data_IF_192499555432
#
_entry.id   IF_192499555432
#
_cell.length_a   1.000
_cell.length_b   1.000
_cell.length_c   1.000
_cell.angle_alpha   90.00
_cell.angle_beta   90.00
_cell.angle_gamma   90.00
#
_symmetry.space_group_name_H-M   'P 1'
#
loop_
_entity.id
_entity.type
_entity.pdbx_description
1 polymer ?
#
# COMPACT_ATOMS: atom_id res chain seq x y z
N UNK A 1 -1.07 24.06 -13.01
CA UNK A 1 -0.26 24.66 -11.90
C UNK A 1 1.25 23.54 -11.64
N UNK A 2 1.93 23.74 -12.22
CA UNK A 2 3.08 22.89 -11.66
C UNK A 2 3.90 23.52 -10.51
N UNK A 3 4.19 22.80 -9.35
CA UNK A 3 4.83 22.96 -8.52
C UNK A 3 5.83 21.56 -8.05
N UNK A 4 6.88 22.23 -8.11
CA UNK A 4 7.83 21.10 -7.71
C UNK A 4 8.16 20.32 -6.27
N UNK A 5 8.16 19.07 -6.09
CA UNK A 5 8.75 18.42 -5.33
C UNK A 5 9.18 16.96 -6.05
N UNK A 6 10.14 16.42 -5.63
CA UNK A 6 10.67 15.19 -6.46
C UNK A 6 10.01 13.98 -7.21
N UNK A 7 9.70 14.53 -9.00
CA UNK A 7 9.25 13.50 -9.77
C UNK A 7 8.94 12.03 -9.26
N UNK A 8 7.38 12.58 -8.79
CA UNK A 8 6.75 10.88 -8.86
C UNK A 8 5.86 11.55 -10.39
N UNK A 9 6.62 10.05 -10.83
CA UNK A 9 6.36 9.68 -12.13
C UNK A 9 5.58 8.99 -12.36
N UNK A 10 4.20 8.61 -11.23
CA UNK A 10 2.93 8.06 -10.76
C UNK A 10 1.70 8.51 -10.92
N UNK A 11 0.61 8.65 -11.41
CA UNK A 11 -0.55 9.18 -10.91
C UNK A 11 -0.99 8.44 -9.20
N UNK A 12 -1.02 9.56 -8.44
CA UNK A 12 -1.30 9.35 -7.28
C UNK A 12 -3.31 8.59 -6.99
N UNK A 13 -3.19 7.90 -6.03
CA UNK A 13 -4.48 8.21 -5.32
C UNK A 13 -5.41 8.93 -5.72
N UNK A 14 -4.99 10.12 -5.02
CA UNK A 14 -5.88 11.51 -4.61
C UNK A 14 -5.95 11.84 -6.20
N UNK A 15 -4.99 11.82 -6.59
CA UNK A 15 -5.07 12.16 -8.10
C UNK A 15 -6.20 12.23 -9.00
N UNK A 16 -6.28 10.36 -9.02
CA UNK A 16 -7.21 9.43 -9.59
C UNK A 16 -9.03 9.88 -8.67
N UNK A 17 -8.64 10.03 -7.44
CA UNK A 17 -9.95 10.60 -6.68
C UNK A 17 -10.57 11.53 -7.45
N UNK A 18 -9.16 12.83 -7.40
CA UNK A 18 -9.82 14.18 -7.87
C UNK A 18 -10.60 14.27 -9.55
N UNK A 19 -10.01 13.35 -9.99
CA UNK A 19 -10.39 13.10 -11.42
C UNK A 19 -11.53 12.43 -11.54
N UNK A 20 -12.13 11.56 -10.80
CA UNK A 20 -13.84 10.75 -10.70
C UNK A 20 -14.31 11.63 -9.97
N UNK A 21 -13.87 12.55 -9.37
CA UNK A 21 -14.65 13.89 -8.83
C UNK A 21 -15.37 15.16 -9.85
N UNK A 22 -13.95 15.37 -10.41
CA UNK A 22 -14.07 16.64 -12.09
C UNK A 22 -15.39 15.92 -12.72
N UNK A 23 -14.97 14.91 -12.90
CA UNK A 23 -15.35 13.79 -14.41
C UNK A 23 -17.24 13.63 -13.81
N UNK A 24 -17.49 14.08 -12.49
CA UNK A 24 -19.00 13.77 -11.79
C UNK A 24 -19.34 11.90 -11.75
N UNK A 25 -18.14 10.83 -12.19
CA UNK A 25 -18.27 9.57 -11.42
C UNK A 25 -18.64 9.27 -10.66
N UNK A 26 -18.30 10.51 -9.44
CA UNK A 26 -18.23 9.76 -8.15
C UNK A 26 -18.56 11.29 -7.43
N UNK A 27 -19.51 11.93 -6.64
CA UNK A 27 -19.49 12.32 -5.34
C UNK A 27 -18.24 12.92 -4.32
N UNK A 28 -18.09 14.05 -4.24
CA UNK A 28 -16.89 14.32 -3.38
C UNK A 28 -17.38 13.98 -2.28
N UNK A 29 -16.57 13.56 -0.61
CA UNK A 29 -16.26 12.97 0.32
C UNK A 29 -15.21 13.41 0.77
N UNK A 30 -15.17 13.96 1.95
CA UNK A 30 -14.06 14.65 2.93
C UNK A 30 -13.42 13.19 3.18
N UNK A 31 -14.27 11.96 3.74
CA UNK A 31 -13.56 10.98 4.48
C UNK A 31 -12.88 10.15 3.22
N UNK A 32 -13.23 10.49 2.10
CA UNK A 32 -12.38 9.68 0.87
C UNK A 32 -11.24 10.18 0.91
N UNK A 33 -11.55 11.90 0.57
CA UNK A 33 -10.53 12.62 0.14
C UNK A 33 -9.01 12.41 1.30
N UNK A 34 -9.34 12.16 2.66
CA UNK A 34 -8.40 12.04 3.71
C UNK A 34 -7.80 10.61 3.45
N UNK A 35 -8.26 9.39 3.20
CA UNK A 35 -8.10 8.02 3.63
C UNK A 35 -7.08 8.10 1.54
N UNK A 36 -7.39 8.78 0.58
CA UNK A 36 -6.75 8.89 -0.34
C UNK A 36 -5.74 9.57 0.01
N UNK A 37 -5.39 10.15 0.69
CA UNK A 37 -4.03 11.18 1.03
C UNK A 37 -3.58 10.48 2.07
N UNK A 38 -3.66 9.51 2.93
CA UNK A 38 -3.21 8.75 3.92
C UNK A 38 -2.43 7.66 3.01
N UNK A 39 -3.59 7.04 1.92
CA UNK A 39 -2.63 6.18 1.09
C UNK A 39 -1.45 6.46 0.16
N UNK A 40 -1.59 7.95 -0.35
CA UNK A 40 -0.25 8.52 -1.29
C UNK A 40 0.40 8.24 -0.12
N UNK A 41 0.37 9.29 1.10
CA UNK A 41 1.76 9.15 2.47
C UNK A 41 2.43 7.33 2.14
N UNK A 42 1.38 6.31 1.86
CA UNK A 42 1.82 4.94 2.21
C UNK A 42 2.53 4.54 1.33
N UNK A 43 2.51 5.04 0.14
CA UNK A 43 2.99 5.13 -1.33
C UNK A 43 4.68 5.65 -1.35
N UNK A 44 4.88 6.44 -0.67
CA UNK A 44 6.27 7.64 -0.36
C UNK A 44 6.95 6.39 0.81
N UNK A 45 6.34 6.09 1.89
CA UNK A 45 6.90 4.62 2.67
C UNK A 45 7.30 4.06 2.38
N UNK A 46 6.74 3.35 1.59
CA UNK A 46 7.02 1.60 0.90
C UNK A 46 8.12 2.15 -0.22
N UNK A 47 8.26 3.20 -0.73
CA UNK A 47 8.90 3.55 -2.21
C UNK A 47 9.93 3.80 -1.58
N UNK A 48 10.14 5.12 -0.74
CA UNK A 48 11.60 5.38 0.44
C UNK A 48 12.59 4.24 1.07
N UNK A 49 11.69 3.69 1.46
CA UNK A 49 12.07 1.90 2.05
C UNK A 49 12.65 0.91 1.16
N UNK A 50 11.92 1.09 -0.17
CA UNK A 50 12.20 0.38 -1.04
C UNK A 50 14.33 0.59 -2.13
N UNK A 51 13.89 2.30 -1.96
CA UNK A 51 15.14 2.49 -2.12
C UNK A 51 16.43 2.36 -1.57
N UNK A 52 16.03 2.72 -0.32
CA UNK A 52 17.00 2.52 0.96
C UNK A 52 17.91 0.97 0.66
N UNK A 53 17.01 -0.06 0.51
CA UNK A 53 17.66 -1.46 0.22
C UNK A 53 18.66 -1.36 -0.76
N UNK A 54 18.15 -0.59 -2.05
CA UNK A 54 19.11 -1.17 -3.25
C UNK A 54 20.43 -0.84 -3.28
N UNK A 55 20.62 0.69 -2.31
CA UNK A 55 22.01 1.30 -2.25
C UNK A 55 23.07 0.57 -1.62
N UNK A 56 23.09 -0.92 -1.31
CA UNK A 56 24.08 -1.14 -0.61
C UNK A 56 25.07 -2.70 -0.55
N UNK A 57 25.36 -2.37 -1.88
CA UNK A 57 25.97 -3.64 -2.84
C UNK A 57 27.89 -3.25 -2.04
N UNK A 58 28.09 -2.42 -1.48
CA UNK A 58 29.35 -1.81 -0.93
C UNK A 58 29.09 -1.39 0.79
N UNK A 59 27.89 -1.44 1.28
CA UNK A 59 27.35 -1.14 2.94
C UNK A 59 27.81 -2.27 3.90
N UNK A 60 28.11 -3.39 3.28
CA UNK A 60 27.74 -4.25 4.22
C UNK A 60 29.33 -4.80 5.06
N UNK A 61 30.27 -3.68 4.31
CA UNK A 61 31.47 -3.91 5.12
C UNK A 61 31.61 -2.48 6.25
N UNK A 62 31.01 -1.58 6.73
CA UNK A 62 30.77 -0.95 7.40
C UNK A 62 29.32 -0.57 8.06
N UNK A 63 28.58 -1.94 7.48
CA UNK A 63 27.23 -1.59 8.48
C UNK A 63 26.89 -2.68 9.57
N UNK A 64 27.32 -1.86 10.48
CA UNK A 64 26.64 -2.06 12.21
C UNK A 64 25.31 -1.43 12.05
N UNK A 65 24.63 -1.30 11.14
CA UNK A 65 22.96 -0.30 11.22
C UNK A 65 21.74 -1.54 11.18
N UNK A 66 21.30 -1.06 12.70
CA UNK A 66 19.89 -1.69 13.14
C UNK A 66 18.85 -1.32 11.74
N UNK A 67 18.21 -2.65 11.26
CA UNK A 67 17.74 -2.75 10.28
C UNK A 67 16.30 -2.09 10.42
N UNK A 68 16.19 -0.83 9.50
CA UNK A 68 15.10 0.09 9.21
C UNK A 68 13.76 -0.36 10.07
N UNK A 69 13.15 0.48 10.49
CA UNK A 69 11.75 -0.25 10.90
C UNK A 69 10.52 -0.12 9.89
N UNK A 70 9.43 -1.01 10.66
CA UNK A 70 8.55 -1.43 9.25
C UNK A 70 7.78 -0.74 8.94
N UNK A 71 7.51 -0.27 7.45
CA UNK A 71 6.20 0.40 6.92
C UNK A 71 4.93 0.41 7.76
N UNK A 72 4.41 0.85 8.17
CA UNK A 72 2.85 0.50 8.90
C UNK A 72 1.72 0.77 7.98
N UNK A 73 1.10 -0.27 7.56
CA UNK A 73 0.27 -0.32 7.16
C UNK A 73 -0.93 0.61 7.24
N UNK A 74 -2.31 0.89 6.63
CA UNK A 74 -3.63 1.65 7.03
C UNK A 74 -4.87 0.36 7.10
N UNK A 75 -5.72 0.58 8.16
CA UNK A 75 -6.73 0.29 8.57
C UNK A 75 -8.12 1.11 7.94
N UNK A 76 -8.42 0.57 6.98
CA UNK A 76 -9.67 1.34 6.78
C UNK A 76 -10.82 0.95 6.74
N UNK A 77 -11.95 1.15 8.01
CA UNK A 77 -13.24 1.05 8.53
C UNK A 77 -14.52 2.06 8.19
N UNK A 78 -15.69 1.57 7.76
CA UNK A 78 -16.70 2.27 7.72
C UNK A 78 -17.90 1.44 7.22
N UNK A 79 -18.76 2.86 7.26
CA UNK A 79 -20.31 1.73 6.84
C UNK A 79 -20.33 1.45 5.32
N UNK A 80 -21.16 0.45 5.05
CA UNK A 80 -21.17 -0.14 3.53
C UNK A 80 -21.58 0.80 2.64
N UNK A 81 -20.94 0.61 1.19
CA UNK A 81 -21.17 1.81 0.30
C UNK A 81 -20.33 2.97 0.30
N UNK A 82 -19.63 3.18 1.29
CA UNK A 82 -18.83 3.94 1.30
C UNK A 82 -17.23 4.41 0.63
N UNK A 83 -17.28 3.43 -0.19
CA UNK A 83 -16.03 3.34 -1.33
C UNK A 83 -14.85 3.27 -1.15
N UNK A 84 -14.49 2.08 0.16
CA UNK A 84 -13.89 2.33 0.60
C UNK A 84 -12.83 0.73 -0.52
N UNK A 85 -13.55 -0.17 -0.94
CA UNK A 85 -13.52 -1.05 -1.90
C UNK A 85 -12.81 0.02 -3.21
N UNK A 86 -13.17 0.58 -3.68
CA UNK A 86 -12.57 1.11 -4.37
C UNK A 86 -11.66 2.38 -4.27
N UNK A 87 -11.27 2.85 -3.14
CA UNK A 87 -9.95 3.49 -2.63
C UNK A 87 -8.71 2.54 -2.56
N UNK A 88 -8.99 1.12 -2.16
CA UNK A 88 -8.12 -0.35 -2.07
C UNK A 88 -7.61 -0.48 -3.36
N UNK A 89 -8.77 -0.52 -4.63
CA UNK A 89 -8.22 -0.36 -6.12
C UNK A 89 -7.66 0.54 -6.29
N UNK A 90 -8.18 1.38 -6.48
CA UNK A 90 -6.88 2.49 -6.83
C UNK A 90 -5.48 2.71 -6.67
N UNK A 91 -5.30 2.48 -4.53
CA UNK A 91 -3.64 2.49 -4.42
C UNK A 91 -3.67 1.09 -4.88
N UNK A 92 -4.12 -0.34 -5.30
CA UNK A 92 -3.25 -1.67 -5.34
C UNK A 92 -3.37 -1.33 -7.01
N UNK A 93 -3.52 -0.58 -7.56
CA UNK A 93 -3.35 -0.48 -9.18
C UNK A 93 -2.00 0.48 -9.16
N UNK A 94 -2.18 1.64 -8.53
CA UNK A 94 -0.73 2.69 -8.56
C UNK A 94 0.22 2.26 -7.78
N UNK A 95 0.02 1.96 -6.67
CA UNK A 95 1.61 1.51 -5.95
C UNK A 95 2.37 0.85 -7.27
N UNK A 96 3.62 1.49 -7.26
CA UNK A 96 4.77 1.03 -8.09
C UNK A 96 5.46 0.04 -7.32
N UNK A 97 4.71 -1.29 -6.95
CA UNK A 97 5.68 -2.15 -6.46
C UNK A 97 5.27 -3.45 -7.18
N UNK A 98 6.23 -4.11 -8.14
CA UNK A 98 5.80 -5.13 -9.13
C UNK A 98 5.08 -6.78 -7.70
N UNK A 99 5.71 -6.77 -7.09
CA UNK A 99 5.41 -8.02 -5.93
C UNK A 99 4.39 -7.05 -4.90
N UNK A 100 3.05 -7.12 -5.08
CA UNK A 100 1.84 -6.91 -4.41
C UNK A 100 0.84 -7.76 -4.91
N UNK A 101 0.33 -8.46 -3.78
CA UNK A 101 -0.95 -9.37 -3.31
C UNK A 101 -1.89 -8.84 -3.07
N UNK A 102 -3.25 -8.73 -3.45
CA UNK A 102 -4.56 -8.33 -3.25
C UNK A 102 -5.44 -9.91 -2.82
N UNK A 103 -5.98 -9.29 -1.82
CA UNK A 103 -6.97 -11.04 -1.19
C UNK A 103 -8.20 -10.39 -0.91
N UNK A 104 -9.05 -10.94 -1.31
CA UNK A 104 -10.27 -10.97 -0.31
C UNK A 104 -9.92 -11.38 1.58
N UNK A 105 -10.80 -11.18 2.40
CA UNK A 105 -10.72 -11.25 3.59
C UNK A 105 -10.70 -12.51 3.96
N UNK A 106 -11.92 -13.56 3.53
CA UNK A 106 -12.77 -14.85 3.94
C UNK A 106 -10.90 -15.70 2.77
N UNK A 107 -10.74 -15.36 1.32
CA UNK A 107 -9.86 -16.21 1.11
C UNK A 107 -8.38 -16.41 2.09
N UNK A 108 -8.00 -14.98 2.31
CA UNK A 108 -6.45 -14.49 3.35
C UNK A 108 -6.77 -15.70 4.46
N UNK A 109 -8.11 -15.72 5.26
CA UNK A 109 -7.88 -16.46 6.37
C UNK A 109 -7.34 -18.08 6.20
N UNK A 110 -8.75 -18.60 5.04
CA UNK A 110 -8.76 -19.63 4.66
C UNK A 110 -7.10 -20.44 4.43
N UNK A 111 -6.25 -19.31 3.55
CA UNK A 111 -4.60 -19.46 3.19
C UNK A 111 -4.06 -19.69 4.52
N UNK A 112 -4.40 -18.49 5.56
CA UNK A 112 -3.65 -18.47 6.53
C UNK A 112 -4.14 -20.15 7.40
N UNK A 113 -4.80 -20.55 7.84
CA UNK A 113 -5.66 -21.83 8.42
C UNK A 113 -4.59 -22.86 7.59
N UNK A 114 -4.58 -22.83 6.55
CA UNK A 114 -3.99 -23.83 5.97
C UNK A 114 -2.60 -24.08 5.81
N UNK A 115 -2.04 -22.86 6.09
CA UNK A 115 -0.40 -23.03 6.19
C UNK A 115 -0.23 -23.13 8.00
N UNK A 116 -0.82 -23.11 8.49
CA UNK A 116 -0.86 -23.15 10.31
C UNK A 116 -1.01 -24.74 10.39
N UNK A 117 -1.82 -25.36 9.65
CA UNK A 117 -2.18 -26.71 9.66
C UNK A 117 -1.18 -27.38 9.13
N UNK A 118 -0.37 -26.88 7.75
CA UNK A 118 0.61 -27.96 7.36
C UNK A 118 2.34 -27.57 8.33
N UNK A 119 2.59 -26.57 8.61
CA UNK A 119 3.63 -26.29 9.39
C UNK A 119 3.09 -27.10 10.48
N UNK A 120 2.11 -27.31 11.27
CA UNK A 120 2.05 -28.18 12.58
C UNK A 120 2.19 -29.24 12.20
N UNK A 121 1.78 -29.90 10.98
CA UNK A 121 1.93 -31.24 10.39
C UNK A 121 3.12 -31.45 10.48
N UNK A 122 3.99 -30.93 9.33
CA UNK A 122 5.24 -30.84 9.51
C UNK A 122 6.51 -31.25 10.99
N UNK A 123 5.74 -30.51 11.97
CA UNK A 123 7.13 -30.79 13.64
C UNK A 123 6.49 -32.26 14.13
N UNK A 124 4.89 -33.16 13.71
CA UNK A 124 5.11 -34.10 14.45
C UNK A 124 5.62 -35.54 13.97
N UNK A 125 6.54 -35.21 12.39
CA UNK A 125 7.46 -36.28 12.10
C UNK A 125 8.46 -35.56 11.91
#
# INVERSE_FOLDING_TARGET
MHLRDGLQTHATVRQRYDHLVETGAIARDPAQERIAAALDRLTDEISAKRLAQKSSALGWLFARKQPPAPVKGLYIHGGVGRGKTMLMDMFFELLPVRRKRRVHFNDFMADVQDRIQKHRQARKN
#
